data_IF_106430012909
#
_entry.id   IF_106430012909
#
_cell.length_a   1.000
_cell.length_b   1.000
_cell.length_c   1.000
_cell.angle_alpha   90.00
_cell.angle_beta   90.00
_cell.angle_gamma   90.00
#
_symmetry.space_group_name_H-M   'P 1'
#
loop_
_entity.id
_entity.type
_entity.pdbx_description
1 polymer ?
#
# COMPACT_ATOMS: atom_id res chain seq x y z
N UNK A 1 -8.35 -13.45 22.04
CA UNK A 1 -8.06 -12.48 20.97
C UNK A 1 -9.45 -11.04 20.52
N UNK A 2 -10.63 -11.45 20.62
CA UNK A 2 -11.44 -10.35 20.89
C UNK A 2 -11.15 -9.50 20.99
N UNK A 3 -10.86 -9.57 22.76
CA UNK A 3 -10.56 -8.29 23.71
C UNK A 3 -9.32 -7.46 23.07
N UNK A 4 -8.17 -8.05 22.37
CA UNK A 4 -7.12 -7.28 22.18
C UNK A 4 -7.59 -6.43 20.63
N UNK A 5 -8.34 -7.15 19.93
CA UNK A 5 -9.26 -6.32 18.69
C UNK A 5 -9.59 -5.19 19.08
N UNK A 6 -10.90 -5.22 19.70
CA UNK A 6 -11.72 -4.42 21.25
C UNK A 6 -11.16 -3.30 21.23
N UNK A 7 -9.64 -3.60 22.05
CA UNK A 7 -9.22 -2.64 22.57
C UNK A 7 -8.37 -1.65 21.58
N UNK A 8 -7.85 -2.54 20.78
CA UNK A 8 -6.99 -1.88 19.52
C UNK A 8 -8.18 -0.71 18.76
N UNK A 9 -9.44 -1.43 18.06
CA UNK A 9 -9.97 -0.69 17.59
C UNK A 9 -11.12 0.83 18.18
N UNK A 10 -11.20 0.26 19.62
CA UNK A 10 -11.37 1.97 20.85
C UNK A 10 -9.61 2.86 20.31
N UNK A 11 -8.75 2.00 20.29
CA UNK A 11 -7.63 3.55 20.80
C UNK A 11 -7.81 3.89 19.46
N UNK A 12 -7.97 3.17 18.17
CA UNK A 12 -7.77 3.63 17.06
C UNK A 12 -8.47 5.19 16.73
N UNK A 13 -9.72 5.17 17.65
CA UNK A 13 -10.55 6.41 17.93
C UNK A 13 -11.42 7.44 16.75
N UNK A 14 -11.60 6.12 16.41
CA UNK A 14 -13.35 6.16 15.52
C UNK A 14 -14.04 6.67 16.37
N UNK A 15 -14.65 8.04 16.09
CA UNK A 15 -15.87 8.77 16.67
C UNK A 15 -17.51 8.19 16.39
N UNK A 16 -18.36 8.24 16.94
CA UNK A 16 -19.47 7.20 16.70
C UNK A 16 -20.30 7.57 15.48
N UNK A 17 -19.93 9.36 14.84
CA UNK A 17 -19.79 9.72 13.52
C UNK A 17 -19.53 8.63 12.44
N UNK A 18 -17.79 8.84 12.99
CA UNK A 18 -17.41 7.75 11.64
C UNK A 18 -17.75 6.66 11.66
N UNK A 19 -18.31 5.85 12.83
CA UNK A 19 -18.74 4.52 12.75
C UNK A 19 -19.92 4.41 12.14
N UNK A 20 -21.14 4.96 12.06
CA UNK A 20 -21.68 6.00 11.35
C UNK A 20 -21.94 5.50 9.68
N UNK A 21 -20.95 6.59 9.78
CA UNK A 21 -20.71 6.83 8.07
C UNK A 21 -20.18 5.59 7.65
N UNK A 22 -19.52 4.78 8.42
CA UNK A 22 -18.37 3.19 7.62
C UNK A 22 -19.90 2.03 7.34
N UNK A 23 -20.77 2.37 8.71
CA UNK A 23 -21.55 1.35 8.37
C UNK A 23 -22.64 2.15 7.30
N UNK A 24 -23.44 3.66 7.19
CA UNK A 24 -23.50 4.01 6.13
C UNK A 24 -23.06 3.35 4.79
N UNK A 25 -22.23 3.66 4.84
CA UNK A 25 -20.86 3.27 2.79
C UNK A 25 -20.92 2.33 2.82
N UNK A 26 -20.86 0.90 3.63
CA UNK A 26 -20.99 -0.27 4.01
C UNK A 26 -22.31 -0.87 3.10
N UNK A 27 -23.52 0.20 3.94
CA UNK A 27 -24.80 0.00 3.53
C UNK A 27 -25.29 -0.25 1.99
N UNK A 28 -24.59 1.08 1.39
CA UNK A 28 -24.72 1.42 0.21
C UNK A 28 -24.18 0.72 -0.61
N UNK A 29 -22.49 0.54 -0.29
CA UNK A 29 -21.93 -0.32 -1.15
C UNK A 29 -22.41 -1.80 -1.13
N UNK A 30 -23.11 -2.46 -0.54
CA UNK A 30 -23.92 -3.80 -0.72
C UNK A 30 -25.29 -3.54 -1.37
N UNK A 31 -25.97 -2.54 -1.05
CA UNK A 31 -27.17 -2.22 -1.79
C UNK A 31 -27.06 -1.75 -3.42
N UNK A 32 -25.49 -0.59 -3.13
CA UNK A 32 -25.54 -0.12 -4.78
C UNK A 32 -25.78 -0.74 -6.18
N UNK A 33 -27.07 -0.86 -6.79
CA UNK A 33 -26.93 -1.44 -7.88
C UNK A 33 -27.09 -0.45 -9.17
N UNK A 34 -26.58 0.52 -9.32
CA UNK A 34 -26.03 1.38 -10.11
C UNK A 34 -25.07 0.41 -10.96
N UNK A 35 -25.66 0.69 -12.49
CA UNK A 35 -24.86 -0.67 -13.11
C UNK A 35 -23.65 -0.30 -13.50
N UNK A 36 -22.67 1.29 -13.60
CA UNK A 36 -21.56 1.83 -12.98
C UNK A 36 -21.05 1.11 -11.83
N UNK A 37 -21.60 1.55 -10.86
CA UNK A 37 -20.46 0.86 -9.52
C UNK A 37 -20.33 -1.00 -9.55
N UNK A 38 -21.36 -1.31 -10.22
CA UNK A 38 -20.76 -3.07 -10.71
C UNK A 38 -19.85 -3.45 -11.41
N UNK A 39 -20.00 -2.28 -12.33
CA UNK A 39 -19.15 -2.51 -13.34
C UNK A 39 -17.83 -1.85 -13.05
N UNK A 40 -17.18 -1.30 -12.25
CA UNK A 40 -16.26 -0.93 -11.85
C UNK A 40 -15.82 -2.15 -10.60
N UNK A 41 -16.79 -2.28 -10.18
CA UNK A 41 -16.24 -3.11 -9.05
C UNK A 41 -15.62 -4.85 -9.41
N UNK A 42 -16.63 -5.29 -10.56
CA UNK A 42 -15.83 -6.19 -11.54
C UNK A 42 -14.99 -6.46 -11.68
N UNK A 43 -14.40 -4.91 -12.79
CA UNK A 43 -13.46 -4.14 -13.60
C UNK A 43 -11.65 -4.97 -12.39
N UNK A 44 -11.99 -4.19 -11.51
CA UNK A 44 -11.45 -4.01 -10.55
C UNK A 44 -11.13 -5.80 -9.91
N UNK A 45 -11.59 -6.19 -9.61
CA UNK A 45 -12.26 -7.46 -9.29
C UNK A 45 -11.06 -8.30 -10.43
N UNK A 46 -11.26 -8.10 -11.65
CA UNK A 46 -10.78 -9.15 -12.61
C UNK A 46 -9.34 -8.75 -12.91
N UNK A 47 -8.75 -7.42 -12.66
CA UNK A 47 -7.82 -6.59 -12.87
C UNK A 47 -6.47 -7.30 -12.08
N UNK A 48 -7.01 -7.06 -10.51
CA UNK A 48 -6.35 -7.52 -9.39
C UNK A 48 -6.26 -8.91 -8.60
N UNK A 49 -7.54 -10.15 -9.77
CA UNK A 49 -7.34 -11.26 -9.57
C UNK A 49 -6.30 -11.62 -10.81
N UNK A 50 -5.88 -11.11 -11.80
CA UNK A 50 -5.08 -11.63 -12.53
C UNK A 50 -3.47 -11.23 -12.38
N UNK A 51 -3.66 -9.99 -11.63
CA UNK A 51 -2.07 -8.96 -11.28
C UNK A 51 -1.79 -10.10 -10.61
N UNK A 52 -2.58 -10.35 -8.84
CA UNK A 52 -2.24 -11.26 -7.64
C UNK A 52 -1.93 -12.76 -8.09
N UNK A 53 -2.84 -13.30 -8.83
CA UNK A 53 -2.52 -14.89 -9.11
C UNK A 53 -1.28 -14.87 -10.41
N UNK A 54 -0.85 -14.05 -11.19
CA UNK A 54 0.68 -13.53 -11.74
C UNK A 54 1.40 -13.54 -10.50
N UNK A 55 1.54 -12.84 -9.87
CA UNK A 55 2.76 -12.47 -8.76
C UNK A 55 2.96 -13.81 -7.81
N UNK A 56 2.03 -14.15 -7.33
CA UNK A 56 2.09 -15.30 -6.59
C UNK A 56 2.77 -16.42 -7.45
N UNK A 57 2.21 -16.61 -8.76
CA UNK A 57 3.38 -17.45 -9.11
C UNK A 57 4.62 -17.02 -9.85
N UNK A 58 4.80 -15.79 -9.94
CA UNK A 58 5.78 -15.27 -10.74
C UNK A 58 7.01 -16.24 -9.03
N UNK A 59 6.59 -15.96 -7.50
CA UNK A 59 7.13 -16.36 -6.50
C UNK A 59 8.25 -18.25 -6.57
N UNK A 60 7.12 -18.71 -6.93
CA UNK A 60 7.53 -19.82 -7.70
C UNK A 60 8.81 -19.59 -8.33
N UNK A 61 9.80 -18.62 -8.80
CA UNK A 61 10.85 -18.80 -9.67
C UNK A 61 12.25 -18.53 -8.68
N UNK A 62 11.86 -17.80 -7.43
CA UNK A 62 12.80 -17.43 -6.33
C UNK A 62 13.16 -18.59 -6.06
N UNK A 63 14.58 -18.59 -5.49
CA UNK A 63 15.32 -19.87 -4.66
C UNK A 63 14.54 -19.87 -3.49
N UNK A 64 14.86 -20.80 -3.04
CA UNK A 64 14.43 -21.07 -1.57
C UNK A 64 14.81 -20.33 -0.44
N UNK A 65 16.03 -19.94 -0.55
CA UNK A 65 16.50 -18.67 0.56
C UNK A 65 16.09 -17.67 0.78
N UNK A 66 15.20 -16.59 -0.64
CA UNK A 66 14.80 -15.68 -0.81
C UNK A 66 13.29 -15.99 0.00
N UNK A 67 12.83 -17.30 -0.55
CA UNK A 67 11.45 -17.43 -0.17
C UNK A 67 11.66 -17.63 1.52
N UNK A 68 12.49 -18.44 2.25
CA UNK A 68 12.66 -18.30 3.53
C UNK A 68 12.53 -17.10 4.19
N UNK A 69 13.48 -15.84 3.36
CA UNK A 69 13.97 -14.72 3.53
C UNK A 69 12.07 -14.01 4.00
N UNK A 70 11.64 -14.08 2.79
CA UNK A 70 10.23 -13.66 2.99
C UNK A 70 9.60 -14.01 4.42
N UNK A 71 9.57 -15.49 4.46
CA UNK A 71 8.90 -15.78 6.03
C UNK A 71 9.98 -15.67 7.25
N UNK A 72 10.86 -14.83 7.62
CA UNK A 72 12.05 -14.32 8.17
C UNK A 72 11.43 -13.49 9.23
N UNK A 73 10.63 -12.64 8.40
CA UNK A 73 10.04 -11.51 9.09
C UNK A 73 9.06 -11.25 9.32
N UNK A 74 7.95 -12.04 9.04
CA UNK A 74 6.42 -12.47 9.37
C UNK A 74 6.25 -12.79 10.38
N UNK A 75 6.56 -14.58 10.80
CA UNK A 75 6.77 -15.46 11.80
C UNK A 75 7.68 -14.68 12.98
N UNK A 76 7.09 -15.32 13.82
CA UNK A 76 7.92 -14.72 15.01
C UNK A 76 8.63 -16.02 15.68
N UNK A 77 9.97 -15.88 14.90
CA UNK A 77 11.46 -16.82 15.82
C UNK A 77 10.89 -18.37 16.34
N UNK A 78 10.37 -19.17 15.31
CA UNK A 78 10.59 -20.09 15.76
C UNK A 78 11.53 -21.28 14.41
N UNK A 79 13.08 -21.49 14.81
CA UNK A 79 13.40 -21.91 13.59
C UNK A 79 13.30 -23.35 13.42
N UNK A 80 13.49 -23.51 11.94
CA UNK A 80 14.05 -23.12 10.75
C UNK A 80 12.73 -22.15 10.53
N UNK A 81 13.04 -21.35 9.76
CA UNK A 81 11.86 -20.48 8.67
C UNK A 81 11.30 -21.41 7.37
N UNK A 82 10.12 -21.84 7.59
CA UNK A 82 9.97 -22.56 6.07
C UNK A 82 9.86 -21.98 4.96
N UNK A 83 10.42 -22.30 3.83
CA UNK A 83 10.31 -21.86 2.74
C UNK A 83 9.06 -20.93 2.89
N UNK A 84 8.29 -19.75 2.23
CA UNK A 84 7.33 -19.19 1.72
C UNK A 84 6.71 -20.27 0.56
N UNK A 85 5.40 -20.30 0.82
CA UNK A 85 4.62 -21.00 0.04
C UNK A 85 3.35 -20.46 -0.38
N UNK A 86 3.22 -20.44 -2.25
CA UNK A 86 2.83 -19.70 -2.72
C UNK A 86 1.24 -20.20 -3.02
N UNK A 87 0.11 -20.27 -3.59
CA UNK A 87 -0.98 -20.01 -3.26
C UNK A 87 -0.99 -20.84 -4.75
N UNK A 88 -0.47 -20.97 -5.55
CA UNK A 88 -0.52 -20.92 -7.19
C UNK A 88 -0.79 -22.12 -7.58
N UNK A 89 -0.64 -23.43 -6.98
CA UNK A 89 -1.01 -24.75 -6.65
C UNK A 89 -2.77 -24.80 -7.31
N UNK A 90 -3.35 -25.96 -7.95
CA UNK A 90 -4.60 -26.35 -8.47
C UNK A 90 -5.79 -26.28 -7.21
N UNK A 91 -5.37 -27.12 -5.97
CA UNK A 91 -5.76 -27.04 -4.76
C UNK A 91 -6.29 -26.30 -3.98
N UNK A 92 -5.37 -24.80 -4.19
CA UNK A 92 -5.72 -23.78 -3.60
C UNK A 92 -6.37 -23.01 -4.34
N UNK A 93 -6.80 -22.97 -5.35
CA UNK A 93 -7.43 -22.09 -6.28
C UNK A 93 -8.66 -21.14 -5.65
N UNK A 94 -9.33 -21.62 -4.89
CA UNK A 94 -10.79 -21.40 -3.84
C UNK A 94 -9.71 -20.50 -2.63
N UNK A 95 -8.53 -20.75 -2.04
CA UNK A 95 -8.44 -20.40 -1.29
C UNK A 95 -7.22 -18.89 -1.79
N UNK A 96 -6.84 -18.96 -2.47
CA UNK A 96 -5.92 -18.03 -3.67
C UNK A 96 -7.61 -17.10 -3.72
N UNK A 97 -8.53 -17.29 -4.44
CA UNK A 97 -9.58 -16.60 -4.43
C UNK A 97 -10.26 -15.87 -3.78
N UNK A 98 -10.57 -16.63 -2.62
CA UNK A 98 -10.95 -15.72 -1.51
C UNK A 98 -9.94 -14.92 -0.61
N UNK A 99 -8.66 -15.16 -0.57
CA UNK A 99 -7.55 -14.22 -0.26
C UNK A 99 -7.03 -13.17 -1.57
N UNK A 100 -7.51 -13.13 -2.22
CA UNK A 100 -7.63 -11.75 -3.26
C UNK A 100 -8.67 -11.09 -3.05
N UNK A 101 -10.03 -12.00 -2.78
CA UNK A 101 -11.12 -11.27 -2.64
C UNK A 101 -10.42 -10.11 -1.81
N UNK A 102 -9.81 -10.35 -0.18
CA UNK A 102 -9.43 -9.30 0.78
C UNK A 102 -9.16 -8.02 0.02
N UNK A 103 -8.39 -8.11 -0.77
CA UNK A 103 -7.94 -6.61 -1.34
C UNK A 103 -8.27 -6.23 -2.26
N UNK A 104 -9.39 -6.74 -2.66
CA UNK A 104 -10.16 -6.30 -3.77
C UNK A 104 -11.20 -5.85 -3.02
N UNK A 105 -12.04 -6.32 -2.04
CA UNK A 105 -13.18 -5.60 -1.60
C UNK A 105 -12.39 -3.94 -0.63
N UNK A 106 -11.03 -3.87 0.04
CA UNK A 106 -10.43 -2.48 0.34
C UNK A 106 -10.67 -1.83 -0.93
N UNK A 107 -10.19 -2.06 -2.12
CA UNK A 107 -9.83 -1.05 -3.06
C UNK A 107 -11.22 -1.17 -4.02
N UNK A 108 -12.49 -2.04 -4.17
CA UNK A 108 -13.56 -1.69 -4.43
C UNK A 108 -14.14 -0.42 -3.33
N UNK A 109 -13.93 -1.03 -2.48
CA UNK A 109 -14.74 0.39 -1.43
C UNK A 109 -14.17 1.13 -1.78
N UNK A 110 -13.36 1.75 -1.48
CA UNK A 110 -12.09 2.75 -1.49
C UNK A 110 -12.99 3.37 -2.76
N UNK A 111 -12.80 3.44 -4.08
CA UNK A 111 -13.16 3.91 -5.31
C UNK A 111 -14.68 4.05 -5.57
N UNK A 112 -15.50 2.81 -4.34
CA UNK A 112 -17.22 2.93 -4.72
C UNK A 112 -17.41 4.51 -4.25
N UNK A 113 -16.74 4.50 -3.29
CA UNK A 113 -16.50 6.00 -2.29
C UNK A 113 -15.75 7.20 -2.25
N UNK A 114 -15.45 6.75 -3.76
CA UNK A 114 -13.89 7.87 -3.62
C UNK A 114 -15.45 9.35 -4.32
N UNK A 115 -15.40 10.47 -3.99
CA UNK A 115 -15.92 11.52 -4.88
C UNK A 115 -14.55 12.40 -5.52
N UNK A 116 -15.39 13.15 -6.71
CA UNK A 116 -14.12 13.59 -7.48
C UNK A 116 -13.10 14.77 -6.43
N UNK A 117 -11.81 14.54 -7.18
CA UNK A 117 -10.53 15.58 -6.52
C UNK A 117 -11.55 16.49 -5.90
N UNK A 118 -11.27 17.17 -4.72
CA UNK A 118 -11.45 18.21 -3.78
C UNK A 118 -12.48 18.44 -3.32
N UNK A 119 -13.42 17.80 -3.25
CA UNK A 119 -14.37 17.90 -2.19
C UNK A 119 -14.38 16.78 -1.08
N UNK A 120 -14.89 17.70 0.02
CA UNK A 120 -15.10 16.89 1.59
C UNK A 120 -15.37 15.68 1.06
N UNK A 121 -14.70 14.48 0.98
CA UNK A 121 -15.27 13.26 0.33
C UNK A 121 -15.94 12.46 1.84
N UNK A 122 -16.45 11.18 1.19
CA UNK A 122 -17.31 10.77 2.16
C UNK A 122 -16.18 9.34 2.84
N UNK A 123 -14.40 9.23 2.13
CA UNK A 123 -14.07 8.23 3.18
C UNK A 123 -13.23 9.23 4.13
N UNK A 124 -13.58 10.44 4.03
CA UNK A 124 -13.03 11.45 5.28
C UNK A 124 -13.70 11.75 6.08
N UNK A 125 -15.03 11.68 5.94
CA UNK A 125 -16.75 11.52 6.49
C UNK A 125 -16.82 10.28 7.64
N UNK A 126 -16.30 9.10 7.30
CA UNK A 126 -15.54 8.04 7.97
C UNK A 126 -14.25 8.04 8.37
N UNK A 127 -13.22 9.02 8.57
CA UNK A 127 -12.34 8.90 9.04
C UNK A 127 -11.11 8.39 8.51
N UNK A 128 -11.25 8.37 7.32
CA UNK A 128 -9.49 8.14 6.46
C UNK A 128 -9.55 9.47 5.53
N UNK A 129 -8.30 9.93 6.15
CA UNK A 129 -7.83 11.26 5.54
C UNK A 129 -6.20 10.80 4.76
N UNK A 130 -6.98 10.48 3.15
CA UNK A 130 -5.65 10.22 2.13
C UNK A 130 -4.73 11.22 2.14
N UNK A 131 -3.59 11.05 2.04
CA UNK A 131 -2.67 11.16 1.16
C UNK A 131 -3.01 11.68 -0.32
N UNK A 132 -2.15 13.07 -0.88
CA UNK A 132 -2.89 13.33 -2.24
C UNK A 132 -2.47 12.37 -3.28
N UNK A 133 -1.79 12.02 -2.89
CA UNK A 133 -1.15 10.74 -3.85
C UNK A 133 -2.06 9.74 -3.65
N UNK A 134 -2.45 8.70 -2.89
CA UNK A 134 -3.43 7.95 -2.77
C UNK A 134 -4.50 8.46 -3.39
N UNK A 135 -4.97 10.12 -3.52
CA UNK A 135 -6.28 10.29 -3.70
C UNK A 135 -6.22 9.92 -5.55
N UNK A 136 -5.11 10.80 -5.64
CA UNK A 136 -4.99 10.22 -7.31
C UNK A 136 -4.60 8.94 -8.01
N UNK A 137 -4.12 8.31 -6.92
CA UNK A 137 -4.05 6.48 -7.38
C UNK A 137 -5.67 6.06 -8.00
N UNK A 138 -6.45 6.44 -6.37
CA UNK A 138 -7.69 6.15 -6.53
C UNK A 138 -8.64 6.40 -8.03
N UNK A 139 -8.62 8.32 -7.87
CA UNK A 139 -8.87 8.90 -9.16
C UNK A 139 -8.42 7.73 -10.62
N UNK A 140 -7.39 7.67 -10.68
CA UNK A 140 -6.59 6.84 -11.68
C UNK A 140 -7.29 5.53 -11.91
N UNK A 141 -7.40 5.03 -10.71
CA UNK A 141 -7.94 3.49 -10.93
C UNK A 141 -9.34 3.68 -11.21
N UNK A 142 -10.49 4.49 -10.60
CA UNK A 142 -11.67 4.56 -10.74
C UNK A 142 -11.61 4.87 -12.30
N UNK A 143 -11.01 6.05 -12.81
CA UNK A 143 -10.85 6.25 -14.50
C UNK A 143 -10.59 5.11 -15.51
N UNK A 144 -9.74 4.08 -15.07
CA UNK A 144 -9.19 2.97 -15.85
C UNK A 144 -10.08 1.89 -15.70
N UNK A 145 -10.95 2.04 -14.43
CA UNK A 145 -12.04 0.79 -14.51
C UNK A 145 -13.41 1.69 -15.32
N UNK A 146 -13.70 2.65 -15.24
CA UNK A 146 -14.85 3.22 -16.13
C UNK A 146 -14.65 3.30 -17.63
N UNK A 147 -13.30 3.51 -18.10
CA UNK A 147 -13.22 3.65 -19.48
C UNK A 147 -13.16 2.40 -20.26
N UNK A 148 -13.01 1.40 -19.69
CA UNK A 148 -12.51 0.43 -20.66
C UNK A 148 -11.35 0.07 -20.84
N UNK A 149 -10.18 1.05 -20.35
CA UNK A 149 -9.07 0.35 -20.47
C UNK A 149 -8.20 -0.58 -20.26
N UNK A 150 -6.86 -0.88 -20.69
CA UNK A 150 -6.48 -2.17 -20.40
C UNK A 150 -6.69 -2.26 -18.86
N UNK A 151 -7.07 -3.67 -18.80
CA UNK A 151 -7.03 -4.76 -17.61
C UNK A 151 -5.60 -4.75 -17.10
N UNK A 152 -4.41 -4.58 -17.88
CA UNK A 152 -3.00 -5.14 -17.39
C UNK A 152 -2.76 -3.72 -16.17
N UNK A 153 -3.07 -2.87 -17.25
CA UNK A 153 -2.61 -1.26 -16.93
C UNK A 153 -3.30 -1.04 -15.22
N UNK A 154 -4.82 -1.65 -15.04
CA UNK A 154 -5.63 -1.40 -14.34
C UNK A 154 -4.71 -2.01 -13.21
N UNK A 155 -4.44 -3.38 -12.97
CA UNK A 155 -3.69 -4.16 -12.24
C UNK A 155 -2.13 -3.78 -11.68
N UNK A 156 -1.91 -2.73 -12.95
CA UNK A 156 -0.15 -2.36 -12.75
C UNK A 156 -0.50 -1.34 -11.54
N UNK A 157 -1.45 -0.26 -12.16
CA UNK A 157 -2.08 0.80 -10.98
C UNK A 157 -2.41 0.01 -9.62
N UNK A 158 -3.15 -0.60 -9.42
CA UNK A 158 -3.70 -1.45 -8.21
C UNK A 158 -2.75 -2.15 -7.39
N UNK A 159 -2.10 -2.73 -8.05
CA UNK A 159 -0.41 -3.11 -7.52
C UNK A 159 0.53 -1.97 -6.70
N UNK A 160 0.51 -0.69 -7.59
CA UNK A 160 1.43 0.16 -6.60
C UNK A 160 1.28 0.89 -5.92
N UNK A 161 -0.47 1.29 -6.42
CA UNK A 161 -0.87 1.54 -4.72
C UNK A 161 -1.42 0.55 -3.65
N UNK A 162 -1.38 -0.72 -3.99
CA UNK A 162 -1.35 -1.61 -2.23
C UNK A 162 0.30 -1.20 -1.99
N UNK A 163 1.17 -1.25 -2.85
CA UNK A 163 2.97 -1.40 -2.33
C UNK A 163 2.91 0.55 -1.73
N UNK A 164 1.86 1.28 -1.67
CA UNK A 164 2.27 2.47 -1.25
C UNK A 164 1.66 2.23 -0.07
N UNK A 165 0.71 1.84 -0.12
CA UNK A 165 0.39 1.53 1.00
C UNK A 165 0.85 0.50 2.16
N UNK A 166 1.07 -0.35 1.73
CA UNK A 166 2.24 -1.32 2.60
C UNK A 166 3.47 -0.44 3.41
N UNK A 167 4.14 -0.06 2.47
CA UNK A 167 5.46 0.76 2.63
C UNK A 167 5.44 2.21 3.74
N UNK A 168 3.91 2.68 3.95
CA UNK A 168 4.04 3.99 4.72
C UNK A 168 4.29 3.59 6.38
N UNK A 169 5.53 3.93 6.69
CA UNK A 169 5.68 3.76 7.99
C UNK A 169 5.13 4.88 8.70
N UNK A 170 4.14 5.43 7.97
CA UNK A 170 3.70 7.01 9.51
C UNK A 170 1.88 6.07 8.91
N UNK A 171 2.02 5.19 8.92
CA UNK A 171 0.28 4.27 8.79
C UNK A 171 -0.26 4.43 10.04
N UNK A 172 -1.60 5.23 9.91
CA UNK A 172 -2.37 5.21 11.33
C UNK A 172 -3.72 4.82 10.41
N UNK A 173 -4.65 4.34 11.76
CA UNK A 173 -6.11 3.64 10.80
C UNK A 173 -7.03 4.97 10.37
N UNK A 174 -5.93 6.26 10.61
CA UNK A 174 -6.87 7.08 10.00
C UNK A 174 -6.03 7.90 8.51
N UNK A 175 -5.00 7.32 8.13
CA UNK A 175 -3.97 8.17 7.09
C UNK A 175 -3.64 7.30 5.94
N UNK A 176 -3.89 5.60 6.59
CA UNK A 176 -3.67 4.54 5.63
C UNK A 176 -4.87 3.16 5.46
N UNK A 177 -4.87 3.24 3.82
CA UNK A 177 -6.24 2.23 3.32
C UNK A 177 -6.15 1.13 4.34
N UNK A 178 -5.16 0.37 4.45
CA UNK A 178 -4.79 -1.05 5.12
C UNK A 178 -5.56 -1.04 6.65
N UNK A 179 -4.49 -0.01 7.42
CA UNK A 179 -5.15 0.33 8.97
C UNK A 179 -6.30 0.39 9.02
N UNK A 180 -6.90 1.53 8.06
CA UNK A 180 -8.08 1.92 8.25
C UNK A 180 -9.30 0.69 8.21
N UNK A 181 -8.51 0.14 7.01
CA UNK A 181 -9.70 -1.08 6.40
C UNK A 181 -9.56 -2.19 7.49
N UNK A 182 -8.40 -2.61 8.22
CA UNK A 182 -8.41 -3.52 9.53
C UNK A 182 -9.22 -2.97 10.39
N UNK A 183 -9.89 -1.38 10.56
CA UNK A 183 -10.42 -1.11 11.80
C UNK A 183 -12.08 -1.05 11.18
N UNK A 184 -12.30 -1.18 10.20
CA UNK A 184 -14.12 -1.80 9.00
C UNK A 184 -14.12 -3.16 9.18
N UNK A 185 -13.16 -4.01 9.22
CA UNK A 185 -13.19 -5.47 9.41
C UNK A 185 -13.52 -6.11 11.01
N UNK A 186 -12.95 -5.34 11.75
CA UNK A 186 -13.08 -5.66 13.01
C UNK A 186 -14.38 -5.25 13.64
N UNK A 187 -14.44 -4.03 13.30
CA UNK A 187 -16.21 -3.28 13.47
C UNK A 187 -16.92 -4.37 12.87
N UNK A 188 -16.80 -4.46 11.89
CA UNK A 188 -18.01 -5.10 10.88
C UNK A 188 -18.00 -6.58 11.10
N UNK A 189 -17.28 -7.43 11.43
CA UNK A 189 -17.31 -8.77 11.43
C UNK A 189 -16.72 -9.41 12.62
N UNK A 190 -16.11 -8.34 13.76
CA UNK A 190 -15.72 -9.00 15.24
C UNK A 190 -16.69 -8.52 15.94
N UNK A 191 -17.10 -7.04 15.83
CA UNK A 191 -18.19 -6.43 17.34
C UNK A 191 -19.18 -6.02 16.84
N UNK A 192 -19.48 -6.08 15.52
CA UNK A 192 -21.13 -5.60 15.04
C UNK A 192 -21.84 -7.04 14.44
N UNK A 193 -20.94 -7.97 14.38
CA UNK A 193 -21.77 -9.51 13.39
C UNK A 193 -22.14 -9.43 12.12
N UNK A 194 -22.14 -8.34 11.49
CA UNK A 194 -22.60 -8.24 10.48
C UNK A 194 -22.41 -8.77 9.23
N UNK A 195 -23.26 -8.86 8.50
CA UNK A 195 -22.88 -9.94 6.88
C UNK A 195 -21.77 -9.52 6.69
N UNK A 196 -21.34 -10.71 5.69
CA UNK A 196 -19.62 -10.84 5.13
C UNK A 196 -20.10 -10.25 3.85
N UNK A 197 -19.16 -9.66 3.78
CA UNK A 197 -18.54 -9.30 2.31
C UNK A 197 -18.75 -9.98 1.25
N UNK A 198 -19.20 -9.35 0.01
CA UNK A 198 -19.70 -9.60 -1.52
C UNK A 198 -18.89 -8.61 -2.34
N UNK A 199 -18.18 -8.78 -3.19
CA UNK A 199 -17.66 -8.30 -3.99
C UNK A 199 -17.38 -9.25 -5.24
N UNK A 200 -17.95 -8.66 -6.01
CA UNK A 200 -18.00 -8.79 -7.58
C UNK A 200 -18.76 -10.69 -7.30
N UNK A 201 -20.02 -10.67 -7.21
CA UNK A 201 -20.44 -11.92 -6.84
C UNK A 201 -19.61 -12.74 -5.92
N UNK A 202 -18.61 -12.72 -5.71
CA UNK A 202 -17.84 -13.74 -4.61
C UNK A 202 -18.59 -13.14 -3.49
N UNK A 203 -18.85 -13.95 -2.68
CA UNK A 203 -19.31 -14.18 -0.75
C UNK A 203 -18.26 -14.96 -0.19
N UNK A 204 -17.64 -14.06 0.57
CA UNK A 204 -16.54 -13.88 1.54
C UNK A 204 -16.77 -14.70 2.30
N UNK A 205 -15.95 -15.92 2.66
CA UNK A 205 -15.78 -17.17 3.67
C UNK A 205 -14.84 -17.22 4.55
N UNK A 206 -13.89 -16.32 4.38
CA UNK A 206 -12.15 -16.26 5.72
C UNK A 206 -13.03 -15.86 7.04
N UNK A 207 -12.59 -16.34 7.88
CA UNK A 207 -12.55 -15.56 9.15
C UNK A 207 -11.78 -14.61 9.36
N UNK A 208 -12.10 -13.76 10.47
CA UNK A 208 -10.80 -12.35 10.25
C UNK A 208 -9.21 -12.71 10.53
N UNK A 209 -8.81 -13.81 11.08
CA UNK A 209 -7.83 -14.75 11.29
C UNK A 209 -7.26 -14.49 9.80
N UNK A 210 -7.98 -15.62 9.13
CA UNK A 210 -7.28 -16.05 7.32
C UNK A 210 -7.39 -14.89 6.70
N UNK A 211 -8.31 -13.57 7.18
CA UNK A 211 -7.99 -12.45 6.05
C UNK A 211 -6.51 -11.70 6.42
N UNK A 212 -6.21 -11.83 7.65
CA UNK A 212 -5.18 -11.75 7.92
C UNK A 212 -3.83 -12.18 7.42
N UNK A 213 -4.05 -13.29 7.50
CA UNK A 213 -2.97 -14.31 6.72
C UNK A 213 -2.92 -13.98 5.52
N UNK A 214 -4.25 -13.84 4.69
CA UNK A 214 -4.47 -13.87 3.06
C UNK A 214 -3.60 -11.96 2.77
N UNK A 215 -3.38 -10.85 3.72
CA UNK A 215 -2.86 -9.74 3.96
C UNK A 215 -1.64 -10.13 3.84
N UNK A 216 -1.05 -10.44 4.94
CA UNK A 216 0.47 -10.85 5.33
C UNK A 216 1.06 -11.81 3.66
N UNK A 217 -0.05 -12.50 3.44
CA UNK A 217 0.63 -13.56 1.95
C UNK A 217 1.05 -12.53 1.09
N UNK A 218 -0.25 -11.92 0.25
CA UNK A 218 0.31 -10.86 -0.45
C UNK A 218 1.21 -9.59 -0.43
N UNK A 219 1.21 -8.96 0.98
CA UNK A 219 2.10 -8.26 0.98
C UNK A 219 3.65 -8.54 0.90
N UNK A 220 3.57 -9.90 1.35
CA UNK A 220 5.20 -10.22 1.03
C UNK A 220 5.38 -10.66 -0.18
N UNK A 221 4.50 -11.16 -1.23
CA UNK A 221 4.21 -11.12 -2.72
C UNK A 221 4.57 -9.75 -3.44
N UNK A 222 4.22 -8.71 -2.66
CA UNK A 222 4.06 -7.44 -3.60
C UNK A 222 5.52 -6.51 -3.43
N UNK A 223 5.57 -6.88 -2.20
CA UNK A 223 6.91 -6.49 -1.59
C UNK A 223 8.38 -6.95 -2.32
N UNK A 224 8.44 -8.15 -2.89
CA UNK A 224 9.00 -8.67 -3.21
C UNK A 224 9.48 -8.35 -4.54
N UNK A 225 8.43 -7.96 -5.23
CA UNK A 225 7.90 -7.45 -7.05
C UNK A 225 8.19 -5.75 -7.15
N UNK A 226 7.89 -5.56 -5.73
CA UNK A 226 8.42 -3.98 -5.99
C UNK A 226 10.25 -3.79 -5.24
N UNK A 227 10.38 -4.30 -4.58
CA UNK A 227 12.09 -4.82 -4.76
C UNK A 227 12.49 -4.74 -5.90
N UNK A 228 12.37 -6.38 -6.95
CA UNK A 228 12.67 -6.35 -7.70
C UNK A 228 12.69 -5.19 -9.25
N UNK A 229 11.68 -4.54 -9.31
CA UNK A 229 11.33 -3.51 -10.27
C UNK A 229 12.46 -2.55 -10.15
N UNK A 230 12.27 -2.13 -8.54
CA UNK A 230 13.14 -0.74 -8.05
C UNK A 230 14.85 -0.93 -8.14
N UNK A 231 15.18 -2.71 -8.04
CA UNK A 231 16.56 -3.34 -8.46
C UNK A 231 16.46 -2.96 -9.63
N UNK A 232 15.87 -3.44 -10.79
CA UNK A 232 15.98 -3.26 -11.86
C UNK A 232 15.73 -1.97 -12.60
N UNK A 233 15.66 -0.86 -11.76
CA UNK A 233 15.71 0.55 -12.37
C UNK A 233 16.30 1.15 -11.67
N UNK A 234 17.47 1.05 -10.68
CA UNK A 234 18.39 1.64 -9.94
C UNK A 234 19.45 1.84 -10.84
N UNK A 235 20.04 3.15 -11.40
CA UNK A 235 20.66 3.87 -12.72
C UNK A 235 22.36 3.53 -11.89
N UNK A 236 22.41 3.24 -10.92
CA UNK A 236 24.07 4.02 -10.57
C UNK A 236 24.89 2.54 -9.96
N UNK A 237 24.32 1.68 -9.19
CA UNK A 237 25.17 0.87 -8.06
C UNK A 237 24.92 -0.59 -9.06
N UNK A 238 24.78 -1.30 -10.12
CA UNK A 238 24.59 -2.42 -10.58
C UNK A 238 24.93 -2.65 -12.11
N UNK A 239 25.63 -3.19 -12.61
CA UNK A 239 25.82 -3.07 -14.24
C UNK A 239 24.33 -3.72 -15.08
N UNK A 240 24.21 -3.58 -15.95
CA UNK A 240 23.13 -3.81 -17.02
C UNK A 240 23.17 -5.27 -17.04
N UNK A 241 24.62 -5.87 -16.93
CA UNK A 241 24.18 -7.08 -17.46
C UNK A 241 24.65 -7.67 -16.05
N UNK A 242 24.76 -7.77 -15.06
CA UNK A 242 24.19 -8.51 -13.39
C UNK A 242 22.61 -8.18 -13.64
N UNK A 243 21.98 -7.22 -13.64
CA UNK A 243 20.50 -7.22 -14.07
C UNK A 243 20.01 -8.43 -14.78
N UNK A 244 20.58 -8.46 -16.06
CA UNK A 244 20.42 -9.49 -16.96
C UNK A 244 20.14 -10.66 -16.79
N UNK A 245 21.32 -11.19 -16.05
CA UNK A 245 21.81 -12.49 -15.69
C UNK A 245 20.75 -12.57 -14.42
N UNK A 246 20.05 -11.26 -13.33
CA UNK A 246 19.36 -11.91 -12.68
C UNK A 246 18.12 -12.74 -13.18
N UNK A 247 17.41 -11.86 -14.11
CA UNK A 247 15.83 -12.01 -14.76
C UNK A 247 16.16 -12.80 -15.19
N UNK A 248 17.79 -13.50 -16.07
CA UNK A 248 17.50 -14.81 -17.10
C UNK A 248 17.78 -16.15 -16.52
N UNK A 249 17.93 -16.02 -14.75
CA UNK A 249 18.02 -16.72 -13.86
C UNK A 249 16.80 -17.29 -13.61
N UNK A 250 15.90 -16.12 -12.73
CA UNK A 250 14.41 -16.30 -12.66
C UNK A 250 13.99 -16.43 -13.76
N UNK A 251 13.86 -16.42 -15.10
CA UNK A 251 13.13 -16.91 -16.09
C UNK A 251 13.35 -18.51 -16.79
N UNK A 252 14.56 -18.77 -16.20
CA UNK A 252 14.91 -20.52 -16.10
C UNK A 252 14.20 -21.09 -15.65
N UNK A 253 13.97 -20.84 -14.51
CA UNK A 253 12.60 -21.68 -13.80
C UNK A 253 11.05 -21.64 -14.58
N UNK A 254 10.72 -22.67 -14.97
CA UNK A 254 9.47 -23.18 -15.73
C UNK A 254 8.79 -23.19 -14.35
N UNK A 255 7.52 -22.18 -14.91
CA UNK A 255 6.02 -22.16 -13.91
C UNK A 255 5.32 -22.70 -14.79
N UNK A 256 4.96 -23.33 -16.24
CA UNK A 256 4.27 -23.49 -16.85
C UNK A 256 3.18 -24.66 -16.36
N UNK A 257 3.32 -25.21 -15.36
CA UNK A 257 2.94 -26.07 -14.86
C UNK A 257 1.19 -25.47 -13.67
N UNK A 258 1.74 -24.51 -13.22
CA UNK A 258 0.69 -23.25 -12.76
C UNK A 258 -0.39 -23.26 -13.57
N UNK A 259 -0.32 -22.65 -15.38
CA UNK A 259 -1.33 -22.53 -16.19
C UNK A 259 -2.07 -23.94 -16.31
N UNK A 260 -1.43 -24.66 -16.15
CA UNK A 260 -1.89 -26.08 -16.50
C UNK A 260 -2.98 -26.63 -16.03
N UNK A 261 -3.10 -26.18 -14.47
CA UNK A 261 -3.60 -26.36 -13.29
C UNK A 261 -2.89 -27.80 -12.79
N UNK A 262 -1.58 -28.16 -13.08
CA UNK A 262 -0.86 -29.19 -12.71
C UNK A 262 -0.43 -28.82 -11.36
N UNK A 263 -0.09 -30.16 -10.62
CA UNK A 263 0.98 -30.00 -9.54
C UNK A 263 2.28 -29.67 -9.38
N UNK A 264 2.62 -28.84 -7.78
CA UNK A 264 4.19 -28.60 -8.46
C UNK A 264 5.21 -29.46 -8.85
N UNK A 265 6.26 -29.63 -9.68
CA UNK A 265 6.72 -30.55 -10.24
C UNK A 265 7.79 -30.43 -8.97
N UNK A 266 8.66 -31.96 -8.54
CA UNK A 266 9.42 -32.38 -7.57
C UNK A 266 10.47 -31.15 -7.86
N UNK A 267 10.77 -30.57 -7.19
CA UNK A 267 12.59 -29.90 -6.90
C UNK A 267 13.57 -31.05 -7.53
N UNK A 268 13.63 -30.69 -8.78
CA UNK A 268 14.90 -31.36 -9.46
C UNK A 268 16.29 -31.24 -8.33
N UNK A 269 16.69 -31.88 -7.79
CA UNK A 269 18.13 -31.84 -6.91
C UNK A 269 19.38 -31.04 -7.93
N UNK A 270 19.76 -31.55 -9.10
CA UNK A 270 20.77 -30.86 -10.08
C UNK A 270 20.25 -29.79 -10.37
N UNK A 271 18.88 -29.21 -10.35
CA UNK A 271 18.44 -27.60 -10.82
C UNK A 271 18.60 -27.26 -9.30
N UNK A 272 18.60 -27.67 -8.10
CA UNK A 272 18.57 -27.14 -7.13
C UNK A 272 20.45 -26.32 -6.54
N UNK A 273 20.83 -27.70 -7.18
CA UNK A 273 22.23 -27.89 -6.96
C UNK A 273 22.95 -26.38 -7.83
N UNK A 274 22.56 -26.28 -8.85
CA UNK A 274 22.67 -25.29 -9.64
C UNK A 274 22.65 -23.90 -8.95
N UNK A 275 21.02 -24.10 -8.70
CA UNK A 275 20.18 -22.67 -7.94
C UNK A 275 21.38 -22.26 -7.06
N UNK A 276 22.14 -23.04 -5.89
CA UNK A 276 22.61 -22.94 -5.06
C UNK A 276 24.30 -22.42 -4.99
N UNK A 277 24.88 -23.27 -6.30
CA UNK A 277 25.89 -22.62 -6.85
C UNK A 277 25.72 -21.09 -7.53
N UNK A 278 24.27 -20.40 -8.08
CA UNK A 278 24.13 -19.19 -8.12
C UNK A 278 23.82 -18.68 -7.05
N UNK A 279 22.88 -18.94 -6.13
CA UNK A 279 23.20 -17.95 -4.99
C UNK A 279 24.22 -17.28 -4.19
N UNK A 280 25.57 -17.82 -4.19
CA UNK A 280 26.68 -17.10 -4.03
C UNK A 280 27.23 -16.30 -5.20
N UNK A 281 26.46 -16.23 -5.87
CA UNK A 281 26.74 -15.04 -7.40
C UNK A 281 27.03 -13.97 -7.16
N UNK A 282 27.86 -13.01 -7.28
CA UNK A 282 27.65 -11.43 -7.05
C UNK A 282 26.42 -10.73 -6.91
N UNK A 283 25.76 -10.87 -8.47
CA UNK A 283 24.00 -10.42 -8.38
C UNK A 283 23.16 -10.97 -7.69
N UNK A 284 23.29 -12.06 -7.06
CA UNK A 284 22.13 -12.65 -5.89
C UNK A 284 22.63 -12.31 -4.74
N UNK A 285 23.96 -12.17 -4.43
CA UNK A 285 24.03 -11.38 -2.81
C UNK A 285 23.56 -10.12 -3.09
N UNK A 286 24.01 -9.22 -4.15
CA UNK A 286 23.82 -8.17 -4.07
C UNK A 286 21.86 -7.58 -4.37
N UNK A 287 21.23 -8.41 -4.86
CA UNK A 287 20.13 -8.18 -4.75
C UNK A 287 19.72 -8.87 -3.08
N UNK A 288 20.34 -9.56 -2.41
CA UNK A 288 19.47 -10.51 -1.15
C UNK A 288 19.91 -9.20 -0.06
N UNK A 289 20.89 -8.25 -0.34
CA UNK A 289 21.44 -7.12 0.62
C UNK A 289 20.65 -6.23 0.75
N UNK A 290 20.21 -5.76 -1.32
CA UNK A 290 18.76 -4.85 -1.11
C UNK A 290 17.69 -5.19 -0.63
N UNK A 291 17.06 -6.38 -0.57
CA UNK A 291 15.64 -6.83 -0.38
C UNK A 291 16.06 -7.08 0.83
N UNK A 292 16.74 -7.89 2.20
CA UNK A 292 16.52 -7.43 3.29
C UNK A 292 15.88 -6.37 3.85
N UNK A 293 16.78 -5.19 3.81
CA UNK A 293 16.30 -4.58 4.69
C UNK A 293 15.13 -3.84 4.42
N UNK A 294 14.53 -3.38 3.13
CA UNK A 294 13.63 -3.83 2.46
C UNK A 294 12.14 -4.59 3.74
N UNK A 295 12.07 -5.90 3.83
CA UNK A 295 11.22 -6.35 3.68
C UNK A 295 11.51 -6.88 5.63
N UNK A 296 12.55 -6.22 6.07
CA UNK A 296 12.77 -5.41 7.53
C UNK A 296 11.81 -4.30 7.52
N UNK A 297 12.07 -3.88 7.03
CA UNK A 297 10.84 -2.36 7.29
C UNK A 297 9.80 -2.74 7.22
N UNK A 298 9.32 -3.03 5.96
CA UNK A 298 7.74 -3.54 5.53
C UNK A 298 7.06 -4.40 6.02
N UNK A 299 7.36 -5.73 6.49
CA UNK A 299 6.88 -6.91 6.81
C UNK A 299 7.24 -7.44 8.08
N UNK A 300 7.73 -6.47 9.27
CA UNK A 300 8.09 -7.28 10.58
C UNK A 300 7.12 -6.21 11.38
N UNK A 301 6.91 -7.32 12.66
CA UNK A 301 6.00 -6.73 13.71
C UNK A 301 6.44 -5.89 14.92
N UNK A 302 7.65 -5.43 14.09
CA UNK A 302 8.77 -4.26 15.04
C UNK A 302 8.74 -3.09 14.24
N UNK A 303 7.94 -3.19 13.30
CA UNK A 303 7.96 -1.77 11.90
C UNK A 303 6.76 -0.68 13.01
N UNK A 304 6.90 0.32 12.47
CA UNK A 304 5.96 1.42 12.21
C UNK A 304 5.29 1.59 11.19
N UNK A 305 5.45 0.43 9.82
CA UNK A 305 4.06 0.75 9.30
C UNK A 305 2.72 -0.19 9.76
N UNK A 306 2.08 -0.57 8.27
CA UNK A 306 0.54 -1.19 8.57
C UNK A 306 0.87 -2.41 8.77
N UNK A 307 1.74 -3.26 8.45
CA UNK A 307 2.13 -4.54 8.62
C UNK A 307 2.46 -4.92 9.92
N UNK A 308 3.03 -3.93 10.41
CA UNK A 308 3.39 -4.56 11.70
C UNK A 308 1.79 -4.96 12.38
N UNK A 309 0.62 -3.86 12.43
CA UNK A 309 -0.43 -4.29 12.68
C UNK A 309 -1.00 -5.13 12.35
N UNK A 310 -1.01 -6.19 11.10
CA UNK A 310 -1.37 -7.27 10.65
C UNK A 310 -0.68 -7.99 11.30
N UNK A 311 0.84 -8.26 11.79
CA UNK A 311 1.68 -9.39 12.26
C UNK A 311 1.64 -9.65 13.33
N UNK A 312 1.42 -8.45 14.21
CA UNK A 312 0.87 -8.06 15.74
C UNK A 312 -0.64 -8.90 16.09
N UNK A 313 -1.38 -8.70 15.07
CA UNK A 313 -2.96 -9.66 15.19
C UNK A 313 -2.81 -10.91 15.19
N UNK A 314 -1.86 -11.49 13.92
CA UNK A 314 -1.63 -12.83 13.82
C UNK A 314 -1.50 -13.41 14.79
N UNK A 315 -0.30 -12.98 15.71
CA UNK A 315 0.15 -13.40 16.84
C UNK A 315 -0.22 -13.17 18.32
N UNK A 316 -1.08 -12.25 18.02
CA UNK A 316 -2.36 -11.92 19.05
C UNK A 316 -1.25 -11.19 20.59
N UNK A 317 -0.20 -10.22 20.05
CA UNK A 317 0.78 -9.33 20.84
C UNK A 317 0.39 -7.94 20.74
N UNK A 318 -0.57 -7.89 20.20
CA UNK A 318 -0.60 -5.97 20.64
C UNK A 318 -0.44 -5.59 21.36
N UNK A 319 0.77 -4.65 21.69
CA UNK A 319 0.69 -3.70 22.71
C UNK A 319 0.07 -2.48 21.98
N UNK A 320 -0.64 -1.65 22.87
CA UNK A 320 -1.37 -0.39 22.73
C UNK A 320 -0.21 0.56 22.21
N UNK A 321 0.23 0.67 20.92
CA UNK A 321 1.16 1.90 20.73
C UNK A 321 0.18 3.02 21.15
N UNK A 322 1.13 3.83 22.04
CA UNK A 322 1.10 5.93 22.13
C UNK A 322 1.56 6.21 21.27
N UNK A 323 0.53 7.00 20.93
CA UNK A 323 0.51 7.96 19.96
C UNK A 323 0.84 9.66 20.55
N UNK A 324 1.50 10.62 19.70
CA UNK A 324 1.52 11.73 19.83
C UNK A 324 1.48 12.48 18.36
N UNK A 325 0.44 12.97 18.30
CA UNK A 325 0.51 14.22 16.95
C UNK A 325 0.80 14.82 16.97
N UNK A 326 2.17 15.13 15.87
CA UNK A 326 3.11 16.31 15.61
C UNK A 326 2.44 16.90 14.15
N UNK A 327 2.61 18.24 13.97
CA UNK A 327 2.58 18.53 12.18
C UNK A 327 3.90 18.90 11.92
N UNK A 328 3.60 18.28 10.55
CA UNK A 328 5.05 18.27 9.39
C UNK A 328 4.35 19.28 8.59
N UNK A 329 5.63 20.28 8.04
CA UNK A 329 5.21 21.00 7.02
C UNK A 329 5.84 20.03 5.45
N UNK A 330 5.20 19.62 4.45
CA UNK A 330 5.87 19.40 3.53
C UNK A 330 5.65 20.42 2.35
N UNK A 331 6.85 19.82 1.25
CA UNK A 331 6.86 20.92 0.16
C UNK A 331 7.16 19.91 -1.43
N UNK A 332 6.61 20.30 -2.38
CA UNK A 332 6.96 19.64 -3.73
C UNK A 332 7.14 20.63 -4.60
N UNK A 333 7.89 20.26 -5.08
CA UNK A 333 8.12 21.49 -7.03
C UNK A 333 8.36 20.40 -7.89
N UNK A 334 7.89 20.61 -8.45
CA UNK A 334 7.49 19.97 -10.37
C UNK A 334 7.87 20.98 -11.08
N UNK A 335 8.96 20.21 -11.96
CA UNK A 335 9.43 21.27 -13.02
C UNK A 335 9.37 20.13 -14.89
N UNK A 336 8.28 21.17 -15.45
CA UNK A 336 8.18 20.44 -16.93
C UNK A 336 7.41 19.19 -17.06
N UNK A 337 6.19 19.79 -17.06
CA UNK A 337 4.86 18.66 -17.11
C UNK A 337 4.98 17.57 -18.18
N UNK A 338 6.41 16.68 -17.73
CA UNK A 338 6.89 15.29 -18.21
C UNK A 338 6.00 14.53 -17.48
N UNK A 339 5.96 12.85 -18.28
CA UNK A 339 4.89 12.05 -18.13
C UNK A 339 5.79 11.36 -16.78
N UNK A 340 7.17 11.50 -16.66
CA UNK A 340 7.87 11.35 -15.24
C UNK A 340 8.21 12.59 -14.60
N UNK A 341 7.66 12.94 -13.01
CA UNK A 341 8.32 13.84 -12.46
C UNK A 341 9.38 13.99 -12.09
N UNK A 342 10.22 14.79 -12.31
CA UNK A 342 11.98 15.02 -11.31
C UNK A 342 11.07 15.60 -9.96
N UNK A 343 11.49 14.76 -9.49
CA UNK A 343 11.27 14.88 -7.64
C UNK A 343 12.61 15.85 -6.92
N UNK A 344 12.49 17.07 -6.81
CA UNK A 344 13.46 17.82 -6.33
C UNK A 344 13.18 17.00 -4.75
N UNK A 345 14.03 16.99 -4.00
CA UNK A 345 15.22 16.71 -2.41
C UNK A 345 13.77 17.15 -1.76
N UNK A 346 12.82 16.79 -0.66
CA UNK A 346 11.91 17.56 0.50
C UNK A 346 13.24 18.24 0.95
N UNK A 347 12.95 19.74 1.12
CA UNK A 347 13.45 19.99 2.45
C UNK A 347 12.37 20.45 3.80
N UNK A 348 12.47 19.11 4.64
CA UNK A 348 11.24 19.45 5.70
C UNK A 348 12.23 20.37 6.43
N UNK A 349 11.25 21.50 6.88
CA UNK A 349 11.52 22.13 8.07
C UNK A 349 10.54 21.70 8.92
N UNK A 350 11.05 21.08 9.75
CA UNK A 350 10.77 20.12 10.74
C UNK A 350 10.44 21.18 12.13
N UNK A 351 8.83 21.56 12.05
CA UNK A 351 8.89 22.25 13.17
C UNK A 351 8.42 21.60 14.85
N UNK A 352 9.52 22.13 15.22
CA UNK A 352 9.69 20.72 16.81
C UNK A 352 8.42 20.73 17.18
N UNK A 353 8.12 19.67 18.41
CA UNK A 353 7.29 18.85 18.70
C UNK A 353 5.77 20.14 19.61
N UNK A 354 6.18 21.07 19.40
CA UNK A 354 5.17 22.26 20.29
C UNK A 354 4.38 23.14 19.56
N UNK A 355 4.42 23.02 18.42
CA UNK A 355 3.92 24.31 17.18
C UNK A 355 2.09 23.91 16.96
N UNK A 356 1.55 24.84 17.21
CA UNK A 356 0.06 24.92 16.93
C UNK A 356 0.06 24.80 15.15
N UNK A 357 -1.27 24.21 14.64
CA UNK A 357 -1.25 24.18 13.27
C UNK A 357 -1.79 25.32 13.10
N UNK A 358 -1.50 27.18 13.48
CA UNK A 358 -1.20 28.22 12.54
C UNK A 358 0.43 28.41 12.84
N UNK A 359 1.55 27.74 13.36
CA UNK A 359 2.61 27.62 13.45
C UNK A 359 3.07 27.16 12.06
N UNK A 360 2.89 25.82 11.74
CA UNK A 360 2.85 24.84 11.11
C UNK A 360 2.81 25.81 9.64
N UNK A 361 1.08 26.42 9.56
CA UNK A 361 0.39 26.91 8.33
C UNK A 361 1.34 28.26 7.83
N UNK A 362 1.88 29.00 8.96
CA UNK A 362 2.75 30.08 8.65
C UNK A 362 4.09 29.62 8.10
N UNK A 363 4.57 28.68 8.55
CA UNK A 363 6.01 27.73 8.10
C UNK A 363 5.47 27.43 6.86
N UNK A 364 4.69 26.65 6.44
CA UNK A 364 4.29 26.25 4.76
C UNK A 364 4.19 27.41 4.11
N UNK A 365 3.62 28.46 4.38
CA UNK A 365 3.42 30.19 3.51
C UNK A 365 4.78 30.42 3.22
N UNK A 366 5.78 30.14 4.52
CA UNK A 366 7.07 31.02 4.44
C UNK A 366 8.21 30.03 3.03
N UNK A 367 7.96 28.27 3.58
CA UNK A 367 8.55 27.78 2.45
C UNK A 367 8.03 27.89 1.31
N UNK A 368 7.12 28.22 0.87
CA UNK A 368 6.80 28.55 -0.62
C UNK A 368 7.38 30.25 -0.75
N UNK A 369 7.06 31.10 -0.11
CA UNK A 369 7.92 32.40 -0.36
C UNK A 369 9.68 32.09 -0.80
N UNK A 370 10.10 31.45 0.46
CA UNK A 370 11.14 31.65 0.37
C UNK A 370 12.23 30.74 -0.73
N UNK A 371 11.40 29.59 -1.54
CA UNK A 371 11.86 28.72 -2.63
C UNK A 371 11.63 29.44 -4.29
N UNK A 372 10.36 30.08 -3.98
CA UNK A 372 9.87 30.65 -5.42
C UNK A 372 9.67 32.44 -5.21
N UNK A 373 10.49 33.01 -4.36
CA UNK A 373 10.32 34.06 -4.40
C UNK A 373 8.98 35.48 -4.08
N UNK A 374 9.41 36.68 -4.27
CA UNK A 374 8.37 37.44 -3.67
C UNK A 374 7.06 37.82 -5.20
N UNK A 375 5.86 36.98 -4.71
CA UNK A 375 4.91 37.25 -5.62
C UNK A 375 4.45 37.64 -6.87
N UNK A 376 5.64 38.05 -7.97
CA UNK A 376 4.96 38.83 -8.77
C UNK A 376 4.95 37.90 -10.42
N UNK A 377 5.56 36.36 -10.27
CA UNK A 377 5.88 35.78 -11.46
C UNK A 377 4.77 34.43 -12.02
N UNK A 378 3.80 33.99 -10.58
CA UNK A 378 2.71 32.79 -10.41
C UNK A 378 1.78 33.43 -11.10
N UNK A 379 1.38 32.58 -12.49
CA UNK A 379 0.21 32.63 -12.87
C UNK A 379 -1.03 32.51 -12.50
N UNK A 380 -1.11 31.34 -10.82
CA UNK A 380 -2.14 30.84 -10.28
C UNK A 380 -1.70 30.92 -8.44
N UNK A 381 -2.15 31.33 -7.76
CA UNK A 381 -2.12 31.08 -6.36
C UNK A 381 -3.34 30.51 -5.63
N UNK A 382 -3.60 29.01 -5.08
CA UNK A 382 -4.40 29.15 -4.20
C UNK A 382 -3.69 28.45 -2.80
N UNK A 383 -4.92 28.81 -2.10
CA UNK A 383 -4.75 28.47 -0.78
C UNK A 383 -6.15 27.46 0.04
N UNK A 384 -5.84 26.72 0.38
CA UNK A 384 -7.19 25.80 0.75
C UNK A 384 -6.81 24.90 1.80
N UNK A 385 -7.76 25.64 2.79
CA UNK A 385 -8.17 24.53 4.26
C UNK A 385 -8.76 23.40 4.05
N UNK A 386 -8.31 22.58 5.07
CA UNK A 386 -8.83 21.02 4.92
C UNK A 386 -9.86 21.66 6.07
N UNK A 387 -11.33 20.29 6.32
CA UNK A 387 -11.93 20.74 8.05
C UNK A 387 -10.96 20.95 9.20
N UNK A 388 -9.96 20.29 9.08
CA UNK A 388 -9.43 20.91 10.34
C UNK A 388 -8.57 21.49 10.58
N UNK A 389 -8.69 22.86 9.29
CA UNK A 389 -7.79 23.97 9.57
C UNK A 389 -6.20 23.70 9.10
N UNK A 390 -5.73 22.78 8.70
CA UNK A 390 -4.46 22.73 8.14
C UNK A 390 -4.36 23.32 6.69
N UNK A 391 -3.04 24.17 6.12
CA UNK A 391 -3.55 24.62 4.82
C UNK A 391 -2.52 23.75 4.15
N UNK A 392 -2.79 24.26 2.80
CA UNK A 392 -2.45 23.74 1.38
C UNK A 392 -2.13 24.84 0.63
N UNK A 393 -1.04 24.95 -0.33
CA UNK A 393 -0.45 26.34 -0.59
C UNK A 393 -0.17 25.74 -1.61
N UNK A 394 -0.73 26.05 -2.72
CA UNK A 394 -0.52 25.66 -4.50
C UNK A 394 -0.19 27.24 -5.22
N UNK A 395 1.08 26.71 -6.06
CA UNK A 395 1.70 28.09 -7.01
C UNK A 395 1.79 27.23 -8.16
N UNK A 396 1.51 27.75 -9.27
CA UNK A 396 1.79 27.40 -10.68
C UNK A 396 2.67 29.02 -11.17
N UNK A 397 3.82 28.47 -11.46
CA UNK A 397 4.64 29.55 -12.25
C UNK A 397 5.17 29.02 -13.96
N UNK A 398 4.80 30.04 -14.70
CA UNK A 398 5.09 29.64 -16.04
C UNK A 398 6.70 30.67 -16.26
N UNK A 399 7.91 30.24 -16.43
CA UNK A 399 9.20 31.72 -16.72
C UNK A 399 9.29 30.90 -18.13
N UNK A 400 9.71 31.89 -18.85
CA UNK A 400 10.51 31.78 -20.18
C UNK A 400 10.60 30.20 -20.74
N UNK A 401 11.14 29.32 -19.70
CA UNK A 401 12.10 28.12 -20.41
C UNK A 401 11.54 27.06 -19.70
N UNK A 402 10.65 27.37 -18.20
CA UNK A 402 10.40 26.17 -17.83
C UNK A 402 8.94 26.66 -17.24
N UNK A 403 7.94 25.38 -17.22
CA UNK A 403 6.43 25.45 -16.39
C UNK A 403 6.66 24.58 -14.92
N UNK A 404 6.72 25.35 -14.15
CA UNK A 404 6.47 24.66 -12.64
C UNK A 404 5.78 24.71 -11.74
N UNK A 405 4.87 23.60 -10.93
CA UNK A 405 4.20 23.68 -9.83
C UNK A 405 4.85 22.97 -8.36
N UNK A 406 5.01 24.47 -7.17
CA UNK A 406 4.85 24.10 -6.33
C UNK A 406 3.91 24.14 -5.61
N UNK A 407 3.89 22.99 -4.57
CA UNK A 407 2.55 22.59 -3.32
C UNK A 407 3.70 22.41 -2.14
N UNK A 408 2.98 23.49 -1.00
CA UNK A 408 3.54 23.42 -0.17
C UNK A 408 2.43 23.01 0.97
N UNK A 409 2.35 21.86 1.60
CA UNK A 409 1.12 21.79 2.56
C UNK A 409 1.58 21.07 4.39
N UNK A 410 0.80 21.64 4.94
CA UNK A 410 0.95 21.23 6.58
C UNK A 410 0.26 19.28 6.46
N UNK A 411 1.18 18.37 7.22
CA UNK A 411 0.03 17.58 7.61
C UNK A 411 0.06 17.11 8.95
N UNK A 412 -1.13 16.53 9.47
CA UNK A 412 -0.80 15.72 11.01
C UNK A 412 -0.20 14.64 10.96
N UNK A 413 0.78 14.02 12.21
CA UNK A 413 1.17 13.20 11.58
C UNK A 413 1.13 12.10 12.90
N UNK A 414 0.84 11.03 13.11
CA UNK A 414 1.00 10.65 14.39
C UNK A 414 2.47 9.73 14.86
N UNK A 415 3.41 10.16 15.98
CA UNK A 415 4.12 9.76 15.78
C UNK A 415 4.66 8.93 17.04
N UNK A 416 4.51 7.71 16.94
CA UNK A 416 4.86 6.28 18.49
C UNK A 416 6.21 7.06 19.36
N UNK A 417 5.58 7.33 20.44
CA UNK A 417 5.66 7.32 21.73
C UNK A 417 6.40 6.28 22.16
N UNK A 418 7.73 6.22 22.02
CA UNK A 418 8.55 4.89 22.77
C UNK A 418 8.18 5.78 24.07
N UNK A 419 8.11 4.95 25.09
CA UNK A 419 8.32 4.86 26.81
C UNK A 419 9.36 4.96 26.95
N UNK A 420 9.70 6.16 27.37
CA UNK A 420 10.96 6.85 27.78
C UNK A 420 11.26 6.62 29.52
#
# INVERSE_FOLDING_TARGET
MDSILEEWYRSAGFTDTQQQAIAEARQRFHTANPLNTKYIICRIAVAVTQTFTHHDAMVERWPPEIRELMNEFSRSAAPPAKEFETWARPRDQEKRKQAISVWISLLAFLVSNWESYGADGALESMGLNLSWTLKDDIDAIRYYSLSGMSLKVLGEMATTFFVKVIKDATATPHTNPLVWWLAVLIQTEVLDDQPRWTVADLQDTLSFSQKLEAIDHYARILALEDALDRWIDMPDNISPAEKESLQDSLNEVSISWIDQDAERPPVDPFAMNRAFDQIDSPEWMAYTDYIQPIFAAWLTGQSSGPMSTVILFLHGKLNTPSYRKVYKVKMQIEEDFSIVPMMATCHPAEVGTKATIERANNQARRCIREELGQKKASLEWDEVYDTSGMIRIRAIYRDEAIDARAVAWVEEVDILTEDM
#
